data_IF_628402562793
#
_entry.id   IF_628402562793
#
_cell.length_a   1.000
_cell.length_b   1.000
_cell.length_c   1.000
_cell.angle_alpha   90.00
_cell.angle_beta   90.00
_cell.angle_gamma   90.00
#
_symmetry.space_group_name_H-M   'P 1'
#
loop_
_entity.id
_entity.type
_entity.pdbx_description
1 polymer ?
#
# COMPACT_ATOMS: atom_id res chain seq x y z
N UNK A 1 -12.91 -15.78 2.87
CA UNK A 1 -12.73 -14.58 3.37
C UNK A 1 -11.74 -13.86 2.08
N UNK A 2 -11.69 -12.98 2.09
CA UNK A 2 -11.00 -11.77 1.81
C UNK A 2 -10.50 -10.71 2.33
N UNK A 3 -9.40 -10.21 2.74
CA UNK A 3 -8.77 -9.72 3.62
C UNK A 3 -8.01 -8.13 2.57
N UNK A 4 -7.59 -7.14 3.63
CA UNK A 4 -7.10 -5.84 3.30
C UNK A 4 -5.70 -5.91 3.96
N UNK A 5 -4.90 -6.00 3.15
CA UNK A 5 -3.03 -5.55 4.14
C UNK A 5 -2.30 -4.27 4.12
N UNK A 6 -2.88 -3.44 4.79
CA UNK A 6 -2.07 -2.33 4.21
C UNK A 6 -0.42 -1.98 4.52
N UNK A 7 -0.10 -3.32 5.01
CA UNK A 7 1.24 -3.54 4.89
C UNK A 7 2.27 -3.82 3.41
N UNK A 8 1.07 -4.33 2.86
CA UNK A 8 1.70 -4.68 0.88
C UNK A 8 1.90 -3.83 0.07
N UNK A 9 1.26 -2.21 1.17
CA UNK A 9 1.93 -0.99 -0.04
C UNK A 9 3.00 -0.62 0.18
N UNK A 10 3.34 -0.31 -1.00
CA UNK A 10 4.68 0.04 -1.13
C UNK A 10 4.70 1.48 -1.94
N UNK A 11 5.53 2.51 -1.50
CA UNK A 11 5.46 3.04 -2.71
C UNK A 11 7.18 3.55 -3.33
N UNK A 12 7.05 3.52 -4.74
CA UNK A 12 8.30 3.16 -5.41
C UNK A 12 8.60 4.55 -5.69
N UNK A 13 10.36 4.75 -5.75
CA UNK A 13 11.07 6.17 -6.35
C UNK A 13 11.53 6.09 -7.72
N UNK A 14 11.72 7.11 -8.51
CA UNK A 14 12.45 7.32 -9.37
C UNK A 14 14.04 6.60 -9.36
N UNK A 15 14.29 6.47 -8.41
CA UNK A 15 15.79 6.59 -7.88
C UNK A 15 16.11 4.62 -7.77
N UNK A 16 14.78 3.76 -7.89
CA UNK A 16 14.71 2.18 -7.74
C UNK A 16 14.29 2.36 -6.37
N UNK A 17 14.87 3.34 -5.39
CA UNK A 17 13.95 3.20 -3.93
C UNK A 17 12.88 2.49 -3.73
N UNK A 18 12.56 1.37 -3.14
CA UNK A 18 10.99 1.45 -2.26
C UNK A 18 10.88 1.59 -0.57
N UNK A 19 9.81 1.96 -0.19
CA UNK A 19 9.75 2.20 1.25
C UNK A 19 8.30 1.51 1.71
N UNK A 20 8.32 0.68 2.44
CA UNK A 20 6.88 0.47 3.35
C UNK A 20 5.83 1.43 3.54
N UNK A 21 4.23 1.00 3.81
CA UNK A 21 3.58 1.86 4.83
C UNK A 21 4.49 2.56 5.88
N UNK A 22 4.57 3.75 6.61
CA UNK A 22 4.98 4.33 7.75
C UNK A 22 4.09 3.92 8.94
N UNK A 23 4.26 3.30 9.94
CA UNK A 23 2.76 2.87 10.64
C UNK A 23 3.13 4.11 11.62
N UNK A 24 2.06 5.25 11.36
CA UNK A 24 1.72 5.91 12.28
C UNK A 24 0.82 5.94 13.55
N UNK A 25 1.28 6.56 14.25
CA UNK A 25 0.77 6.21 15.99
C UNK A 25 -1.08 6.11 15.48
N UNK A 26 -1.77 6.50 14.66
CA UNK A 26 -3.01 6.34 13.81
C UNK A 26 -3.43 4.98 12.52
N UNK A 27 -2.85 4.08 13.21
CA UNK A 27 -3.07 2.97 12.12
C UNK A 27 -4.47 2.66 12.44
N UNK A 28 -5.40 2.85 10.69
CA UNK A 28 -6.70 2.29 11.28
C UNK A 28 -5.89 0.53 11.41
N UNK A 29 -6.16 -0.32 12.62
CA UNK A 29 -5.80 -1.36 12.86
C UNK A 29 -6.18 -2.67 11.66
N UNK A 30 -5.67 -2.13 10.83
CA UNK A 30 -6.15 -2.99 9.20
C UNK A 30 -5.23 -3.97 9.29
N UNK A 31 -4.51 -4.67 10.38
CA UNK A 31 -3.02 -5.65 10.12
C UNK A 31 -4.13 -6.60 9.66
N UNK A 32 -5.15 -7.14 9.91
CA UNK A 32 -6.11 -7.98 9.14
C UNK A 32 -7.83 -7.71 9.07
N UNK A 33 -8.02 -6.66 7.79
CA UNK A 33 -9.88 -6.25 7.91
C UNK A 33 -10.26 -7.42 7.05
N UNK A 34 -11.59 -7.79 8.57
CA UNK A 34 -12.15 -8.92 7.30
C UNK A 34 -13.16 -8.21 6.57
N UNK A 35 -12.83 -8.97 5.38
CA UNK A 35 -14.27 -7.96 4.41
C UNK A 35 -15.10 -9.24 4.13
N UNK A 36 -16.21 -9.21 4.38
CA UNK A 36 -17.50 -9.67 3.94
C UNK A 36 -17.89 -9.56 2.05
N UNK A 37 -18.31 -10.76 1.52
CA UNK A 37 -18.59 -10.50 0.12
C UNK A 37 -19.11 -8.89 -0.58
N UNK A 38 -18.56 -8.65 -1.33
CA UNK A 38 -19.27 -6.94 -1.78
C UNK A 38 -19.17 -5.62 -1.09
N UNK A 39 -17.91 -6.21 0.34
CA UNK A 39 -17.75 -4.99 1.15
C UNK A 39 -16.47 -4.69 0.68
N UNK A 40 -16.33 -3.25 1.18
CA UNK A 40 -14.95 -2.21 0.95
C UNK A 40 -14.70 -1.60 2.23
N UNK A 41 -13.21 -1.82 2.01
CA UNK A 41 -12.36 -1.00 3.09
C UNK A 41 -12.31 0.35 2.36
N UNK A 42 -11.95 1.53 3.26
CA UNK A 42 -11.57 2.52 2.77
C UNK A 42 -10.26 2.76 3.92
N UNK A 43 -9.18 3.54 3.52
CA UNK A 43 -8.79 4.35 5.02
C UNK A 43 -7.32 5.01 3.71
N UNK A 44 -6.37 5.70 4.97
CA UNK A 44 -5.48 6.41 4.62
C UNK A 44 -4.26 5.64 4.67
N UNK A 45 -2.98 5.73 4.46
CA UNK A 45 -2.05 5.11 4.73
C UNK A 45 -0.91 6.53 4.03
N UNK A 46 0.50 6.42 5.19
CA UNK A 46 1.31 7.42 5.25
C UNK A 46 2.51 6.80 5.28
N UNK A 47 3.44 7.37 4.38
CA UNK A 47 4.57 6.96 3.95
C UNK A 47 5.69 8.22 4.31
N UNK A 48 6.69 7.46 5.07
CA UNK A 48 8.03 8.84 5.94
C UNK A 48 8.77 9.11 4.49
N UNK A 49 8.44 9.91 3.32
CA UNK A 49 9.38 9.92 2.31
C UNK A 49 10.12 11.44 2.90
N UNK A 50 11.35 10.76 2.72
CA UNK A 50 12.41 11.92 2.57
C UNK A 50 12.54 13.61 1.86
N UNK A 51 12.88 13.96 2.08
CA UNK A 51 13.34 15.50 1.16
C UNK A 51 14.16 15.04 0.21
N UNK A 52 13.31 15.25 -0.80
CA UNK A 52 13.84 15.12 -2.27
C UNK A 52 13.85 13.64 -3.01
N UNK A 53 13.12 12.80 -2.46
CA UNK A 53 12.54 11.54 -2.81
C UNK A 53 11.67 12.28 -3.72
N UNK A 54 11.53 11.34 -5.06
CA UNK A 54 10.34 11.35 -5.77
C UNK A 54 9.32 10.13 -6.06
N UNK A 55 8.23 10.32 -5.31
CA UNK A 55 7.70 8.74 -5.54
C UNK A 55 6.90 8.87 -7.29
N UNK A 56 7.01 7.77 -7.65
CA UNK A 56 6.38 7.22 -8.96
C UNK A 56 5.79 6.45 -8.88
N UNK A 57 5.38 5.25 -8.12
CA UNK A 57 4.36 4.40 -7.91
C UNK A 57 3.93 3.92 -6.63
N UNK A 58 2.82 3.59 -6.62
CA UNK A 58 2.29 2.80 -5.57
C UNK A 58 1.70 1.68 -5.70
N UNK A 59 2.70 0.47 -4.67
CA UNK A 59 2.85 -0.82 -5.56
C UNK A 59 2.03 -1.67 -4.58
N UNK A 60 1.09 -2.54 -4.61
CA UNK A 60 0.56 -3.52 -3.61
C UNK A 60 1.56 -4.58 -3.84
N UNK A 61 2.05 -5.40 -3.31
CA UNK A 61 2.70 -6.33 -3.59
C UNK A 61 2.30 -8.11 -3.24
N UNK A 62 0.91 -7.96 -2.78
CA UNK A 62 -0.02 -9.05 -2.82
C UNK A 62 0.07 -9.90 -4.19
N UNK A 63 0.38 -10.60 -4.69
CA UNK A 63 -0.08 -11.13 -6.26
C UNK A 63 -1.34 -11.36 -6.24
N UNK A 64 -1.65 -10.59 -7.72
CA UNK A 64 -2.95 -10.76 -8.27
C UNK A 64 -3.18 -12.27 -8.25
N UNK A 65 -4.77 -12.73 -8.74
CA UNK A 65 -4.63 -14.26 -9.09
C UNK A 65 -3.73 -14.27 -10.59
N UNK A 66 -2.96 -13.60 -11.19
CA UNK A 66 -2.53 -13.65 -12.13
C UNK A 66 -1.54 -13.63 -12.36
N UNK A 67 -0.72 -13.45 -10.70
CA UNK A 67 1.02 -13.35 -10.27
C UNK A 67 1.24 -11.85 -10.35
N UNK A 68 0.64 -10.68 -11.20
CA UNK A 68 1.24 -9.39 -11.16
C UNK A 68 1.04 -8.78 -9.65
N UNK A 69 1.77 -7.90 -9.91
CA UNK A 69 1.96 -6.62 -8.37
C UNK A 69 0.72 -5.61 -9.32
N UNK A 70 -0.17 -5.53 -8.36
CA UNK A 70 -0.95 -3.93 -9.23
C UNK A 70 -0.27 -2.51 -8.67
N UNK A 71 0.04 -2.20 -9.72
CA UNK A 71 0.79 -0.57 -9.25
C UNK A 71 -0.86 0.53 -9.48
N UNK A 72 0.15 1.97 -9.41
CA UNK A 72 -1.00 3.07 -9.52
C UNK A 72 0.52 3.96 -9.49
N UNK A 73 0.35 4.79 -10.47
CA UNK A 73 1.28 5.17 -10.72
C UNK A 73 1.09 6.88 -9.71
N UNK A 74 1.97 7.98 -9.00
CA UNK A 74 1.45 8.67 -8.80
C UNK A 74 1.63 10.13 -9.47
N UNK A 75 0.76 10.72 -9.15
CA UNK A 75 0.90 12.10 -10.16
C UNK A 75 1.77 13.17 -9.36
#
# INVERSE_FOLDING_TARGET
>A
DSFAFPSFFQVHFADGGAIGSYGSKKQPTLERTPLKPKQCARGWLDFAVTSGQKPTVIRYHEMSADKKAIEWPVK
#
